data_IF_194875556793
#
_entry.id   IF_194875556793
#
_cell.length_a   1.000
_cell.length_b   1.000
_cell.length_c   1.000
_cell.angle_alpha   90.00
_cell.angle_beta   90.00
_cell.angle_gamma   90.00
#
_symmetry.space_group_name_H-M   'P 1'
#
loop_
_entity.id
_entity.type
_entity.pdbx_description
1 polymer ?
#
# COMPACT_ATOMS: atom_id res chain seq x y z
N UNK A 1 20.81 -4.55 -13.42
CA UNK A 1 21.14 -3.99 -11.88
C UNK A 1 19.75 -3.16 -11.51
N UNK A 2 20.13 -2.43 -12.12
CA UNK A 2 18.72 -1.31 -11.51
C UNK A 2 17.32 -1.81 -11.75
N UNK A 3 17.12 -1.80 -13.09
CA UNK A 3 15.86 -3.31 -13.33
C UNK A 3 15.18 -3.90 -12.70
N UNK A 4 16.00 -4.83 -11.99
CA UNK A 4 15.89 -5.85 -11.00
C UNK A 4 15.21 -5.19 -9.67
N UNK A 5 15.71 -4.25 -9.36
CA UNK A 5 15.05 -3.87 -7.95
C UNK A 5 14.07 -2.82 -8.21
N UNK A 6 13.99 -2.29 -9.29
CA UNK A 6 12.56 -1.94 -9.53
C UNK A 6 11.08 -2.80 -9.74
N UNK A 7 11.72 -3.81 -10.29
CA UNK A 7 10.29 -5.16 -10.34
C UNK A 7 10.38 -5.37 -8.72
N UNK A 8 11.54 -5.76 -8.05
CA UNK A 8 11.09 -6.08 -6.69
C UNK A 8 10.99 -5.60 -5.85
N UNK A 9 10.92 -4.12 -6.10
CA UNK A 9 9.89 -2.94 -5.16
C UNK A 9 8.72 -3.42 -5.55
N UNK A 10 8.19 -3.60 -6.59
CA UNK A 10 6.91 -3.58 -7.06
C UNK A 10 6.38 -5.06 -6.36
N UNK A 11 6.82 -6.02 -6.23
CA UNK A 11 6.49 -7.17 -6.27
C UNK A 11 6.16 -7.71 -4.72
N UNK A 12 7.33 -6.47 -3.83
CA UNK A 12 7.18 -6.70 -2.26
C UNK A 12 5.87 -5.74 -1.99
N UNK A 13 5.28 -5.08 -3.08
CA UNK A 13 4.38 -3.70 -2.31
C UNK A 13 3.30 -5.02 -2.74
N UNK A 14 2.83 -5.71 -4.10
CA UNK A 14 1.78 -6.57 -3.91
C UNK A 14 1.60 -7.67 -2.38
N UNK A 15 2.49 -8.25 -2.25
CA UNK A 15 2.88 -8.77 -0.78
C UNK A 15 1.89 -8.30 0.49
N UNK A 16 2.61 -6.97 0.41
CA UNK A 16 2.23 -5.73 1.55
C UNK A 16 0.46 -5.52 1.85
N UNK A 17 0.00 -6.06 0.89
CA UNK A 17 -1.42 -5.95 0.96
C UNK A 17 -2.24 -7.18 1.67
N UNK A 18 -1.56 -8.40 1.67
CA UNK A 18 -2.15 -9.49 2.62
C UNK A 18 -2.62 -8.65 3.89
N UNK A 19 -1.49 -7.82 4.90
CA UNK A 19 -2.65 -7.53 6.55
C UNK A 19 -3.45 -6.31 5.61
N UNK A 20 -4.03 -5.69 4.45
CA UNK A 20 -4.95 -4.92 4.31
C UNK A 20 -6.16 -5.60 4.11
N UNK A 21 -6.19 -6.57 3.35
CA UNK A 21 -7.25 -7.28 3.15
C UNK A 21 -7.54 -8.20 4.27
N UNK A 22 -6.92 -8.56 5.00
CA UNK A 22 -6.87 -9.32 6.22
C UNK A 22 -7.42 -8.62 7.31
N UNK A 23 -7.02 -7.04 7.41
CA UNK A 23 -7.55 -6.71 8.76
C UNK A 23 -9.09 -6.13 8.33
N UNK A 24 -9.11 -5.50 6.98
CA UNK A 24 -10.06 -5.06 6.62
C UNK A 24 -11.32 -6.14 6.56
N UNK A 25 -11.12 -7.32 5.97
CA UNK A 25 -12.12 -8.42 6.36
C UNK A 25 -12.90 -8.59 7.54
N UNK A 26 -11.87 -9.32 8.10
CA UNK A 26 -12.20 -9.36 9.91
C UNK A 26 -12.84 -8.28 10.17
N UNK A 27 -12.63 -6.98 10.03
CA UNK A 27 -13.32 -5.43 10.68
C UNK A 27 -15.06 -5.37 9.87
N UNK A 28 -14.96 -6.07 8.41
CA UNK A 28 -15.93 -6.14 8.03
C UNK A 28 -16.96 -7.50 8.82
N UNK A 29 -16.51 -8.55 9.02
CA UNK A 29 -17.62 -9.35 9.76
C UNK A 29 -18.05 -8.59 11.12
N UNK A 30 -17.23 -7.84 11.71
CA UNK A 30 -17.37 -7.55 13.08
C UNK A 30 -18.30 -5.88 12.61
N UNK A 31 -18.42 -5.91 11.62
CA UNK A 31 -19.51 -4.27 11.11
C UNK A 31 -18.81 -3.45 11.28
N UNK A 32 -17.56 -3.25 11.60
CA UNK A 32 -17.17 -1.77 11.82
C UNK A 32 -16.34 -1.02 10.23
N UNK A 33 -16.59 -1.79 9.05
CA UNK A 33 -16.31 -1.47 7.44
C UNK A 33 -17.37 -2.07 6.63
N UNK A 34 -17.94 -1.51 5.71
CA UNK A 34 -18.76 -1.73 4.94
C UNK A 34 -18.17 -2.60 3.74
N UNK A 35 -16.81 -2.38 3.60
CA UNK A 35 -15.96 -3.38 2.37
C UNK A 35 -14.47 -3.13 2.82
N UNK A 36 -13.70 -4.66 1.99
CA UNK A 36 -13.22 -4.95 2.51
C UNK A 36 -11.70 -4.01 1.48
N UNK A 37 -10.47 -4.10 1.42
CA UNK A 37 -9.36 -3.48 0.83
C UNK A 37 -9.71 -3.90 -0.36
N UNK A 38 -9.67 -5.22 -0.95
CA UNK A 38 -9.44 -5.55 -2.33
C UNK A 38 -10.71 -5.10 -2.88
N UNK A 39 -12.03 -4.96 -2.29
CA UNK A 39 -12.94 -4.62 -2.85
C UNK A 39 -13.20 -2.74 -3.28
N UNK A 40 -12.49 -2.47 -1.69
CA UNK A 40 -12.13 -1.03 -2.35
C UNK A 40 -11.13 -0.34 -3.52
N UNK A 41 -10.18 -1.28 -3.74
CA UNK A 41 -9.65 -0.85 -5.01
C UNK A 41 -10.25 -1.32 -6.33
N UNK A 42 -10.88 -2.45 -5.97
CA UNK A 42 -12.13 -2.76 -7.14
C UNK A 42 -12.71 -1.04 -7.77
N UNK A 43 -13.06 -0.74 -6.71
CA UNK A 43 -14.69 0.30 -6.71
C UNK A 43 -14.35 1.56 -7.52
N UNK A 44 -12.94 1.60 -7.57
CA UNK A 44 -12.57 2.36 -8.90
C UNK A 44 -12.89 1.93 -10.36
N UNK A 45 -12.91 1.16 -10.50
CA UNK A 45 -13.48 0.70 -11.97
C UNK A 45 -15.06 -0.05 -12.06
N UNK A 46 -15.68 -0.65 -11.04
CA UNK A 46 -16.74 -1.26 -10.49
C UNK A 46 -17.14 -1.05 -9.07
N UNK A 47 -18.54 0.40 -8.97
CA UNK A 47 -18.65 0.55 -8.42
C UNK A 47 -19.17 -0.46 -6.96
N UNK A 48 -19.95 -1.42 -7.69
CA UNK A 48 -20.36 -2.38 -6.40
C UNK A 48 -19.46 -3.39 -5.31
N UNK A 49 -18.24 -2.91 -6.14
CA UNK A 49 -16.92 -3.49 -5.46
C UNK A 49 -16.67 -5.25 -6.01
N UNK A 50 -15.67 -5.91 -6.00
CA UNK A 50 -15.44 -7.38 -6.20
C UNK A 50 -13.77 -7.42 -6.11
N UNK A 51 -14.21 -8.80 -5.21
CA UNK A 51 -12.82 -9.13 -4.40
C UNK A 51 -11.81 -9.77 -5.78
N UNK A 52 -12.49 -10.46 -7.20
CA UNK A 52 -11.70 -10.67 -7.99
C UNK A 52 -11.47 -9.67 -8.96
N UNK A 53 -11.62 -8.74 -9.13
CA UNK A 53 -11.62 -7.23 -9.65
C UNK A 53 -10.47 -6.74 -8.89
N UNK A 54 -10.55 -6.72 -7.52
CA UNK A 54 -9.71 -6.17 -6.34
C UNK A 54 -8.07 -6.65 -6.14
N UNK A 55 -8.14 -8.18 -6.85
CA UNK A 55 -7.19 -8.40 -6.83
C UNK A 55 -6.20 -8.36 -8.09
N UNK A 56 -6.86 -8.19 -9.44
CA UNK A 56 -6.77 -7.28 -10.55
C UNK A 56 -5.73 -5.84 -10.34
N UNK A 57 -6.72 -4.92 -9.96
CA UNK A 57 -6.68 -3.98 -9.35
C UNK A 57 -5.37 -3.34 -8.39
N UNK A 58 -5.32 -4.61 -7.23
CA UNK A 58 -4.25 -4.80 -6.58
C UNK A 58 -2.87 -4.56 -7.48
N UNK A 59 -3.03 -5.25 -8.42
CA UNK A 59 -1.41 -5.57 -8.48
C UNK A 59 -1.01 -3.85 -9.16
N UNK A 60 -1.89 -3.42 -10.20
CA UNK A 60 -1.86 -2.39 -10.63
C UNK A 60 -1.32 -1.46 -9.91
N UNK A 61 -2.44 -0.93 -9.06
CA UNK A 61 -2.38 0.04 -7.92
C UNK A 61 -1.22 -0.21 -6.86
N UNK A 62 -0.88 -1.48 -6.62
CA UNK A 62 0.65 -1.45 -6.18
C UNK A 62 1.62 -1.93 -6.89
N UNK A 63 1.67 -1.79 -7.28
CA UNK A 63 2.67 -1.68 -8.72
C UNK A 63 3.37 -0.04 -8.58
N UNK A 64 2.03 0.50 -8.84
CA UNK A 64 2.47 2.33 -8.92
C UNK A 64 2.82 2.99 -7.24
N UNK A 65 2.29 2.19 -6.41
CA UNK A 65 2.50 2.65 -4.92
C UNK A 65 3.66 2.13 -4.79
N UNK A 66 4.41 0.54 -5.19
CA UNK A 66 5.49 0.33 -4.89
C UNK A 66 6.60 1.29 -5.28
N UNK A 67 6.60 1.98 -6.59
CA UNK A 67 7.73 2.60 -7.13
C UNK A 67 7.60 4.02 -6.51
N UNK A 68 6.03 4.92 -5.95
CA UNK A 68 6.04 6.13 -5.37
C UNK A 68 6.85 5.59 -4.27
N UNK A 69 6.52 4.32 -3.07
CA UNK A 69 7.47 4.76 -2.24
C UNK A 69 9.12 4.34 -2.26
N UNK A 70 9.63 3.31 -3.48
CA UNK A 70 10.60 3.38 -3.62
C UNK A 70 11.40 4.35 -4.22
N UNK A 71 10.48 5.61 -5.11
CA UNK A 71 11.77 6.50 -5.33
C UNK A 71 11.79 7.39 -4.50
N UNK A 72 10.82 7.60 -3.26
CA UNK A 72 10.70 8.70 -2.32
C UNK A 72 11.67 8.21 -1.50
N UNK A 73 12.36 7.33 -1.53
CA UNK A 73 14.18 7.50 -0.75
C UNK A 73 14.84 9.19 -1.00
N UNK A 74 14.55 8.85 -2.46
CA UNK A 74 15.81 10.06 -2.95
C UNK A 74 15.52 11.55 -2.49
N UNK A 75 13.90 11.49 -1.88
CA UNK A 75 13.82 12.80 -1.81
C UNK A 75 14.23 13.41 -0.03
N UNK A 76 13.75 12.10 0.58
CA UNK A 76 13.75 12.04 2.37
C UNK A 76 14.90 11.03 2.46
N UNK A 77 15.98 10.28 2.04
CA UNK A 77 16.85 9.24 2.44
C UNK A 77 15.86 8.12 2.96
N UNK A 78 16.64 7.22 3.39
CA UNK A 78 15.97 5.79 3.99
C UNK A 78 16.20 5.17 5.63
N UNK A 79 16.73 6.52 5.99
CA UNK A 79 16.11 6.61 7.73
C UNK A 79 14.50 6.58 7.79
N UNK A 80 14.45 5.31 8.93
CA UNK A 80 13.15 5.66 9.44
C UNK A 80 11.84 4.86 8.84
N UNK A 81 12.26 4.10 7.54
CA UNK A 81 11.85 4.30 6.55
C UNK A 81 10.22 2.97 6.46
N UNK A 82 10.24 2.29 7.77
CA UNK A 82 9.35 1.80 7.69
C UNK A 82 8.18 2.61 8.05
N UNK A 83 8.00 4.06 8.79
CA UNK A 83 7.11 4.77 9.45
C UNK A 83 7.31 5.77 8.05
N UNK A 84 7.88 5.80 7.63
CA UNK A 84 7.60 7.05 6.17
C UNK A 84 6.79 6.35 5.28
N UNK A 85 7.08 4.51 4.89
CA UNK A 85 6.38 4.17 4.27
C UNK A 85 5.04 3.48 4.60
N UNK A 86 4.67 3.56 5.79
CA UNK A 86 3.33 3.64 6.47
C UNK A 86 2.88 4.81 6.21
N UNK A 87 3.30 6.44 6.28
CA UNK A 87 2.69 7.29 5.98
C UNK A 87 2.15 7.41 4.30
N UNK A 88 2.88 7.20 3.38
CA UNK A 88 2.58 7.06 2.10
C UNK A 88 1.68 6.17 1.80
N UNK A 89 1.49 5.16 2.79
CA UNK A 89 0.66 4.22 2.07
C UNK A 89 -0.98 4.52 2.87
N UNK A 90 -1.02 5.22 4.26
CA UNK A 90 -2.36 5.73 4.61
C UNK A 90 -2.22 6.94 3.89
N UNK A 91 -1.56 8.01 3.04
CA UNK A 91 -1.74 8.50 1.86
C UNK A 91 -2.81 8.20 0.94
N UNK A 92 -2.03 7.12 0.31
CA UNK A 92 -2.69 6.75 -1.05
C UNK A 92 -3.91 6.45 -0.86
N UNK A 93 -4.19 5.55 0.57
CA UNK A 93 -5.51 5.35 0.77
C UNK A 93 -6.72 6.33 1.40
N UNK A 94 -6.15 7.04 1.95
CA UNK A 94 -6.98 8.32 1.83
C UNK A 94 -7.17 9.23 0.47
N UNK A 95 -6.01 9.29 -0.19
CA UNK A 95 -6.85 10.13 -1.99
C UNK A 95 -7.37 8.58 -2.47
N UNK A 96 -7.75 7.86 -2.39
CA UNK A 96 -8.41 6.74 -3.16
C UNK A 96 -9.57 7.26 -2.76
N UNK A 97 -10.04 6.88 -1.27
CA UNK A 97 -11.50 7.45 -1.23
C UNK A 97 -11.59 8.68 -1.01
N UNK A 98 -11.10 9.57 -1.39
CA UNK A 98 -11.20 10.78 -1.99
C UNK A 98 -11.41 11.40 -2.58
N UNK A 99 -10.81 10.58 -4.22
CA UNK A 99 -10.88 10.88 -5.20
C UNK A 99 -11.88 9.91 -5.64
N UNK A 100 -11.75 8.78 -5.49
CA UNK A 100 -12.82 7.74 -6.27
C UNK A 100 -14.10 7.83 -5.33
N UNK A 101 -13.71 8.11 -4.28
CA UNK A 101 -15.44 8.18 -3.21
C UNK A 101 -16.05 9.32 -3.29
N UNK A 102 -15.55 10.80 -2.89
CA UNK A 102 -16.05 11.77 -2.50
C UNK A 102 -16.35 12.40 -3.77
N UNK A 103 -15.18 12.64 -4.72
CA UNK A 103 -15.05 13.29 -6.32
C UNK A 103 -15.86 12.11 -7.25
N UNK A 104 -15.30 11.01 -7.15
CA UNK A 104 -16.15 10.36 -7.97
C UNK A 104 -17.49 9.92 -7.85
N UNK A 105 -18.13 10.54 -6.23
CA UNK A 105 -19.32 10.01 -6.54
C UNK A 105 -19.91 8.82 -6.00
N UNK A 106 -18.51 8.37 -5.78
CA UNK A 106 -18.91 6.62 -5.29
C UNK A 106 -19.82 6.10 -3.89
N UNK A 107 -20.70 6.41 -3.37
CA UNK A 107 -21.47 6.15 -2.42
C UNK A 107 -21.11 5.11 -1.49
N UNK A 108 -20.55 3.89 -2.48
CA UNK A 108 -20.20 2.63 -1.60
C UNK A 108 -18.71 2.70 -1.17
N UNK A 109 -18.00 3.33 -1.47
CA UNK A 109 -16.76 3.71 -1.43
C UNK A 109 -16.39 4.25 0.03
N UNK A 110 -17.54 5.94 0.25
CA UNK A 110 -17.70 6.57 1.27
C UNK A 110 -17.89 5.48 2.51
N UNK A 111 -17.13 5.58 3.66
CA UNK A 111 -17.18 4.83 4.51
C UNK A 111 -17.42 5.91 5.91
N UNK A 112 -18.06 5.47 6.99
CA UNK A 112 -18.27 6.29 7.88
C UNK A 112 -16.93 6.26 9.00
N UNK A 113 -17.11 6.95 9.86
CA UNK A 113 -15.88 7.12 10.32
C UNK A 113 -15.19 6.41 11.28
N UNK A 114 -15.65 5.09 11.71
CA UNK A 114 -15.10 3.88 12.09
C UNK A 114 -14.45 3.14 10.90
N UNK A 115 -14.95 3.09 9.53
CA UNK A 115 -14.64 2.37 8.47
C UNK A 115 -13.34 3.26 7.81
N UNK A 116 -13.16 4.23 7.99
CA UNK A 116 -12.37 4.96 7.60
C UNK A 116 -11.01 4.82 8.85
N UNK A 117 -11.15 4.89 9.83
CA UNK A 117 -10.08 4.16 10.78
C UNK A 117 -9.74 3.31 10.66
N UNK A 118 -10.19 1.55 10.33
CA UNK A 118 -10.22 0.63 10.14
C UNK A 118 -8.95 0.90 8.39
N UNK A 119 -9.53 1.49 7.86
CA UNK A 119 -8.76 1.12 5.89
C UNK A 119 -7.22 2.12 6.63
N UNK A 120 -7.33 3.10 7.24
CA UNK A 120 -6.02 4.06 7.90
C UNK A 120 -5.21 2.90 8.33
N UNK A 121 -5.85 2.47 9.74
CA UNK A 121 -4.94 1.11 10.16
C UNK A 121 -4.17 -0.12 9.43
N UNK A 122 -5.15 -0.44 8.72
CA UNK A 122 -5.05 -1.32 7.37
C UNK A 122 -3.99 -0.76 6.95
N UNK A 123 -4.06 0.03 6.20
CA UNK A 123 -2.57 1.14 5.29
C UNK A 123 -1.65 0.80 6.13
N UNK A 124 -1.81 1.33 7.22
CA UNK A 124 -0.61 1.60 8.31
C UNK A 124 0.26 0.26 8.29
N UNK A 125 -0.52 -0.35 8.89
CA UNK A 125 0.62 -1.85 9.14
C UNK A 125 1.07 -2.58 7.84
N UNK A 126 0.02 -2.53 6.57
CA UNK A 126 1.09 -3.18 5.51
C UNK A 126 2.13 -1.60 5.06
N UNK A 127 1.91 -0.48 5.12
CA UNK A 127 3.12 0.29 4.75
C UNK A 127 4.52 0.01 5.74
N UNK A 128 4.09 0.11 7.40
CA UNK A 128 4.99 -0.97 7.84
C UNK A 128 6.08 -1.78 7.21
N UNK A 129 5.01 -2.68 6.93
CA UNK A 129 5.44 -4.08 6.83
C UNK A 129 6.16 -3.92 5.43
N UNK A 130 5.73 -3.07 4.64
CA UNK A 130 6.41 -2.55 2.83
C UNK A 130 7.82 -2.04 3.00
N UNK A 131 7.66 -1.17 4.16
CA UNK A 131 8.74 -0.56 4.58
C UNK A 131 10.01 -1.67 5.37
N UNK A 132 9.60 -2.17 5.74
CA UNK A 132 10.66 -2.95 6.36
C UNK A 132 10.91 -4.10 5.26
N UNK A 133 10.19 -4.31 4.81
CA UNK A 133 10.44 -5.19 3.91
C UNK A 133 11.73 -4.83 2.60
N UNK A 134 11.09 -3.55 2.48
CA UNK A 134 12.62 -2.30 1.04
C UNK A 134 13.83 -2.32 2.11
N UNK A 135 13.56 -1.90 3.40
CA UNK A 135 15.20 -1.90 4.04
C UNK A 135 15.60 -2.79 3.84
N UNK A 136 15.04 -4.55 4.47
CA UNK A 136 15.68 -5.85 4.59
C UNK A 136 16.45 -6.08 3.35
N UNK A 137 15.31 -6.01 2.24
CA UNK A 137 15.94 -6.59 0.91
C UNK A 137 16.21 -5.76 -0.28
N UNK A 138 15.60 -4.65 -0.27
CA UNK A 138 16.19 -3.61 -1.22
C UNK A 138 17.39 -2.23 -0.94
N UNK A 139 17.70 -2.40 0.35
CA UNK A 139 18.73 -1.48 0.90
C UNK A 139 20.04 -2.02 1.46
N UNK A 140 19.68 -3.02 2.45
CA UNK A 140 21.33 -3.89 2.36
C UNK A 140 22.13 -3.96 1.77
N UNK A 141 21.23 -4.88 0.21
CA UNK A 141 22.19 -5.03 -0.80
C UNK A 141 22.66 -3.57 -1.30
N UNK A 142 22.93 -2.02 -0.88
CA UNK A 142 23.55 -1.24 -0.90
C UNK A 142 24.66 -1.07 -0.74
N UNK A 143 23.99 -1.54 1.04
CA UNK A 143 25.61 -0.58 1.90
C UNK A 143 26.61 -1.67 1.72
N UNK A 144 26.55 -2.76 1.55
CA UNK A 144 27.31 -3.93 1.18
C UNK A 144 28.52 -3.73 -0.50
N UNK A 145 27.85 -3.11 -1.27
CA UNK A 145 28.43 -2.92 -2.59
C UNK A 145 28.97 -1.78 -2.20
N UNK A 146 28.60 -0.66 -1.23
CA UNK A 146 29.53 0.20 -0.96
C UNK A 146 30.97 0.03 -0.25
N UNK A 147 30.64 -0.72 0.75
CA UNK A 147 31.73 -1.44 1.48
C UNK A 147 33.24 -2.16 1.34
N UNK A 148 32.91 -2.95 -0.43
CA UNK A 148 33.44 -3.32 -1.13
C UNK A 148 34.58 -2.48 -2.32
N UNK A 149 34.19 -1.28 -2.79
CA UNK A 149 34.71 -0.56 -3.02
C UNK A 149 35.66 0.43 -2.22
N UNK A 150 35.74 0.40 -0.78
CA UNK A 150 36.35 1.09 -0.55
C UNK A 150 37.31 0.82 0.33
N UNK A 151 37.98 -0.43 0.28
CA UNK A 151 39.11 -0.95 0.17
C UNK A 151 39.93 -1.16 -0.60
#
# INVERSE_FOLDING_TARGET
MKHDRIVLAMLLCIISFIPIEIITQIAKRLHLTNISGLEAMSMIWLPEGSIILGILAGFGIGCWHGLVVYYSTKLWGTDYFPFKSMLLAMTGQSLTFSIFGVLGRNNYLIQDVCGNYVHAFAAACSGVLLGYLFKKYLFVSRNQSNSQNSG
#
